data_IF_035082114445
#
_entry.id   IF_035082114445
#
_cell.length_a   1.000
_cell.length_b   1.000
_cell.length_c   1.000
_cell.angle_alpha   90.00
_cell.angle_beta   90.00
_cell.angle_gamma   90.00
#
_symmetry.space_group_name_H-M   'P 1'
#
loop_
_entity.id
_entity.type
_entity.pdbx_description
1 polymer ?
#
# COMPACT_ATOMS: atom_id res chain seq x y z
N UNK A 1 -20.40 33.03 -23.65
CA UNK A 1 -19.55 33.23 -22.19
C UNK A 1 -19.31 31.11 -22.18
N UNK A 2 -17.81 30.94 -23.25
CA UNK A 2 -17.45 29.36 -22.93
C UNK A 2 -16.91 29.66 -22.06
N UNK A 3 -16.76 29.06 -21.34
CA UNK A 3 -15.78 29.09 -19.67
C UNK A 3 -14.51 27.79 -20.06
N UNK A 4 -13.39 28.42 -20.09
CA UNK A 4 -12.21 27.25 -20.28
C UNK A 4 -12.33 26.52 -18.86
N UNK A 5 -11.89 24.59 -18.89
CA UNK A 5 -11.19 24.07 -18.06
C UNK A 5 -10.06 24.10 -18.25
N UNK A 6 -9.38 24.39 -17.40
CA UNK A 6 -7.76 24.49 -16.89
C UNK A 6 -7.17 22.88 -16.92
N UNK A 7 -6.73 22.18 -18.23
CA UNK A 7 -6.57 21.25 -18.37
C UNK A 7 -5.11 21.59 -17.53
N UNK A 8 -5.09 20.72 -15.93
CA UNK A 8 -4.16 20.74 -15.12
C UNK A 8 -3.37 19.65 -15.74
N UNK A 9 -2.33 19.50 -15.99
CA UNK A 9 -1.40 18.54 -16.53
C UNK A 9 -1.14 17.71 -15.01
N UNK A 10 -2.02 16.45 -14.98
CA UNK A 10 -1.17 15.14 -13.97
C UNK A 10 -0.90 14.59 -14.44
N UNK A 11 0.89 14.80 -14.50
CA UNK A 11 1.28 13.88 -15.17
C UNK A 11 1.36 12.46 -14.19
N UNK A 12 0.58 11.67 -14.50
CA UNK A 12 0.63 9.97 -14.15
C UNK A 12 1.59 9.57 -14.17
N UNK A 13 2.13 9.58 -12.71
CA UNK A 13 3.70 8.90 -12.47
C UNK A 13 3.47 7.53 -12.52
N UNK A 14 3.01 6.61 -13.21
CA UNK A 14 2.63 5.27 -13.28
C UNK A 14 3.75 4.67 -13.63
N UNK A 15 4.88 4.62 -12.92
CA UNK A 15 6.10 4.00 -12.76
C UNK A 15 7.02 3.72 -11.60
N UNK A 16 6.93 4.22 -10.42
CA UNK A 16 7.90 4.10 -9.43
C UNK A 16 8.46 2.70 -9.17
N UNK A 17 9.57 3.16 -9.92
CA UNK A 17 10.30 1.60 -10.28
C UNK A 17 10.43 0.60 -9.37
N UNK A 18 9.99 -0.29 -9.31
CA UNK A 18 10.00 -1.50 -8.52
C UNK A 18 11.34 -1.93 -8.36
N UNK A 19 11.48 -2.42 -7.31
CA UNK A 19 12.86 -2.82 -6.86
C UNK A 19 12.50 -4.60 -6.45
N UNK A 20 13.27 -5.46 -7.25
CA UNK A 20 13.78 -6.83 -7.05
C UNK A 20 14.67 -7.24 -5.81
N UNK A 21 14.33 -8.69 -5.10
CA UNK A 21 15.13 -9.17 -4.24
C UNK A 21 16.74 -8.67 -4.54
N UNK A 22 17.23 -9.36 -5.99
CA UNK A 22 18.44 -9.35 -6.74
C UNK A 22 18.98 -8.23 -6.61
N UNK A 23 18.30 -6.80 -6.93
CA UNK A 23 18.96 -5.27 -6.71
C UNK A 23 18.60 -4.78 -5.48
N UNK A 24 18.52 -5.31 -4.31
CA UNK A 24 18.49 -5.11 -2.91
C UNK A 24 19.93 -6.01 -2.52
N UNK A 25 20.19 -7.21 -3.16
CA UNK A 25 21.36 -8.02 -2.43
C UNK A 25 22.39 -7.15 -3.11
N UNK A 26 22.23 -6.81 -4.51
CA UNK A 26 23.43 -6.22 -5.66
C UNK A 26 23.82 -5.04 -5.07
N UNK A 27 23.21 -4.58 -4.47
CA UNK A 27 23.39 -3.00 -3.32
C UNK A 27 24.16 -3.42 -2.17
N UNK A 28 23.24 -4.06 -1.59
CA UNK A 28 24.43 -4.22 -0.77
C UNK A 28 25.98 -4.80 -0.80
N UNK A 29 25.94 -5.98 -1.94
CA UNK A 29 27.14 -6.40 -2.04
C UNK A 29 28.18 -5.43 -2.44
N UNK A 30 27.55 -4.11 -3.39
CA UNK A 30 28.62 -3.21 -3.51
C UNK A 30 29.11 -1.99 -2.28
N UNK A 31 28.01 -1.67 -1.72
CA UNK A 31 28.25 -1.22 -0.42
C UNK A 31 29.42 -1.77 0.64
N UNK A 32 29.41 -3.49 0.60
CA UNK A 32 29.67 -4.20 1.05
C UNK A 32 31.51 -4.21 0.69
N UNK A 33 32.01 -4.35 -0.29
CA UNK A 33 33.26 -4.11 -1.10
C UNK A 33 33.71 -3.27 -1.55
N UNK A 34 33.06 -1.99 -0.98
CA UNK A 34 33.79 -0.70 -1.19
C UNK A 34 35.05 -0.46 0.24
N UNK A 35 35.70 0.06 -0.03
CA UNK A 35 36.71 0.44 1.26
C UNK A 35 36.04 1.63 1.66
N UNK A 36 35.67 2.29 1.04
CA UNK A 36 35.19 3.82 1.37
C UNK A 36 33.52 4.04 1.12
N UNK A 37 32.83 5.07 1.52
CA UNK A 37 31.60 5.25 1.56
C UNK A 37 31.12 5.93 -0.02
N UNK A 38 29.90 5.10 -0.42
CA UNK A 38 29.91 5.21 -1.63
C UNK A 38 29.02 6.69 -1.95
N UNK A 39 28.79 7.31 -2.55
CA UNK A 39 27.89 8.24 -3.02
C UNK A 39 26.59 7.60 -4.11
N UNK A 40 25.33 7.97 -4.51
CA UNK A 40 24.18 7.54 -5.25
C UNK A 40 24.93 7.17 -6.46
N UNK A 41 26.30 8.14 -7.21
CA UNK A 41 26.25 8.24 -8.34
C UNK A 41 27.32 6.82 -8.53
N UNK A 42 28.37 6.67 -7.57
CA UNK A 42 29.09 4.95 -7.32
C UNK A 42 28.20 4.11 -7.47
N UNK A 43 27.38 4.06 -6.51
CA UNK A 43 26.58 2.80 -6.53
C UNK A 43 25.73 3.06 -7.81
N UNK A 44 25.52 3.95 -8.59
CA UNK A 44 24.68 3.22 -9.67
C UNK A 44 25.91 3.10 -11.05
N UNK A 45 27.21 3.48 -10.82
CA UNK A 45 28.22 2.60 -12.23
C UNK A 45 28.03 1.29 -11.15
N UNK A 46 28.58 0.82 -9.93
CA UNK A 46 29.02 -0.63 -9.73
C UNK A 46 27.38 -1.36 -9.54
N UNK A 47 26.00 -1.29 -9.85
CA UNK A 47 25.19 -1.76 -9.88
C UNK A 47 24.26 -1.28 -11.49
N UNK A 48 24.40 -0.48 -11.99
CA UNK A 48 23.33 -0.15 -13.32
C UNK A 48 21.82 -0.03 -13.14
N UNK A 49 22.06 0.07 -11.61
CA UNK A 49 20.59 0.16 -11.05
C UNK A 49 19.70 2.30 -11.49
N UNK A 50 18.83 2.51 -11.62
CA UNK A 50 18.32 3.74 -11.91
C UNK A 50 18.11 4.15 -10.46
N UNK A 51 18.78 5.67 -10.84
CA UNK A 51 18.43 6.23 -9.08
C UNK A 51 17.43 6.26 -8.21
N UNK A 52 16.32 6.07 -8.96
CA UNK A 52 15.14 5.48 -8.09
C UNK A 52 14.99 4.31 -7.30
N UNK A 53 15.57 3.32 -8.05
CA UNK A 53 15.78 1.69 -7.52
C UNK A 53 16.66 1.67 -6.48
N UNK A 54 17.51 2.76 -6.75
CA UNK A 54 19.01 2.68 -5.66
C UNK A 54 18.27 3.67 -4.57
N UNK A 55 17.90 4.46 -4.24
CA UNK A 55 17.23 5.06 -3.33
C UNK A 55 16.20 4.46 -2.30
N UNK A 56 15.96 3.29 -2.94
CA UNK A 56 14.79 2.74 -2.44
C UNK A 56 15.42 1.16 -1.60
N UNK A 57 17.00 0.77 -2.58
CA UNK A 57 17.56 -0.17 -2.13
C UNK A 57 18.08 0.31 -0.65
N UNK A 58 18.74 1.39 -0.80
CA UNK A 58 19.54 1.95 0.46
C UNK A 58 18.24 2.42 1.58
N UNK A 59 17.46 2.75 1.56
CA UNK A 59 16.27 2.79 2.51
C UNK A 59 15.75 1.38 3.22
N UNK A 60 15.93 0.65 2.13
CA UNK A 60 15.65 -0.86 2.69
C UNK A 60 16.82 -1.54 3.21
N UNK A 61 17.80 -1.58 2.99
CA UNK A 61 19.11 -1.95 3.92
C UNK A 61 19.10 -0.89 4.93
N UNK A 62 18.82 0.06 4.97
CA UNK A 62 19.10 0.94 5.92
C UNK A 62 17.91 0.97 7.25
N UNK A 63 16.92 0.03 6.91
CA UNK A 63 15.46 0.23 7.70
C UNK A 63 15.75 -1.43 8.11
N UNK A 64 16.82 -1.90 7.82
CA UNK A 64 17.20 -3.36 8.91
C UNK A 64 18.61 -3.03 8.98
N UNK A 65 19.24 -2.20 9.42
CA UNK A 65 20.55 -1.62 9.81
C UNK A 65 21.69 -2.28 9.08
N UNK A 66 21.32 -2.66 7.93
CA UNK A 66 22.52 -3.03 7.02
C UNK A 66 23.49 -2.24 6.45
N UNK A 67 22.79 -0.79 6.50
CA UNK A 67 23.69 0.06 6.02
C UNK A 67 23.39 1.68 6.58
N UNK A 68 24.59 2.39 6.87
CA UNK A 68 24.44 3.88 7.45
C UNK A 68 24.34 4.71 5.89
N UNK A 69 23.91 5.46 6.53
CA UNK A 69 23.98 7.07 5.75
C UNK A 69 24.32 8.23 6.24
N UNK A 70 25.89 8.59 5.44
CA UNK A 70 26.17 9.58 6.53
C UNK A 70 26.25 11.22 6.47
N UNK A 71 25.73 11.92 7.22
CA UNK A 71 25.71 13.18 7.00
C UNK A 71 26.30 14.02 5.50
N UNK A 72 26.81 13.58 5.27
CA UNK A 72 27.37 13.89 3.92
C UNK A 72 26.24 13.26 2.38
N UNK A 73 25.44 12.16 2.91
CA UNK A 73 24.57 11.34 1.49
C UNK A 73 25.30 10.16 1.32
N UNK A 74 26.59 10.09 1.61
CA UNK A 74 27.21 8.88 1.33
C UNK A 74 26.76 7.13 2.13
N UNK A 75 26.83 6.52 1.73
CA UNK A 75 26.29 5.29 2.22
C UNK A 75 27.22 4.21 2.71
N UNK A 76 27.57 3.86 3.58
CA UNK A 76 28.34 2.86 4.41
C UNK A 76 28.01 1.60 4.67
N UNK A 77 28.86 0.49 4.78
CA UNK A 77 28.11 -0.94 6.29
C UNK A 77 28.43 -0.46 7.44
N UNK A 78 27.14 -1.02 8.34
CA UNK A 78 26.90 -0.67 9.67
C UNK A 78 28.11 -2.00 10.23
N UNK A 79 28.46 -0.97 11.41
CA UNK A 79 29.95 -1.30 12.11
C UNK A 79 29.58 -2.71 12.71
N UNK A 80 28.23 -2.86 12.76
CA UNK A 80 27.69 -4.23 13.35
C UNK A 80 27.97 -5.31 12.06
N UNK A 81 28.81 -6.37 11.65
CA UNK A 81 29.40 -7.27 11.29
C UNK A 81 27.55 -7.90 10.63
N UNK A 82 27.79 -7.03 9.24
CA UNK A 82 26.61 -7.54 8.49
C UNK A 82 26.73 -8.42 7.55
N UNK A 83 26.85 -9.29 8.20
CA UNK A 83 27.12 -10.97 7.73
C UNK A 83 25.61 -11.22 6.61
N UNK A 84 25.50 -11.48 5.83
CA UNK A 84 24.61 -11.80 4.78
C UNK A 84 23.35 -12.22 5.03
N UNK A 85 22.82 -12.30 6.35
CA UNK A 85 21.79 -12.55 7.04
C UNK A 85 20.88 -11.16 6.99
N UNK A 86 21.26 -10.29 7.21
CA UNK A 86 20.80 -8.91 7.18
C UNK A 86 20.68 -8.11 5.48
N UNK A 87 21.20 -8.24 4.66
CA UNK A 87 21.25 -8.47 3.61
C UNK A 87 20.18 -8.99 3.11
N UNK A 88 19.71 -10.82 3.50
CA UNK A 88 19.01 -11.85 2.89
C UNK A 88 17.68 -11.13 4.17
N UNK A 89 17.56 -10.24 4.96
CA UNK A 89 16.44 -9.81 5.80
C UNK A 89 15.78 -8.94 4.84
N UNK A 90 16.20 -7.67 4.57
CA UNK A 90 15.96 -6.65 4.19
C UNK A 90 15.34 -6.63 2.74
N UNK A 91 16.05 -8.21 1.89
CA UNK A 91 15.55 -8.25 0.80
C UNK A 91 14.04 -9.49 1.01
N UNK A 92 14.22 -10.10 1.86
CA UNK A 92 12.69 -11.14 2.20
C UNK A 92 12.01 -10.25 2.66
N UNK A 93 11.95 -8.84 3.93
CA UNK A 93 11.03 -8.22 3.88
C UNK A 93 9.85 -7.26 2.37
N UNK A 94 11.57 -7.16 1.86
CA UNK A 94 10.86 -6.84 0.40
C UNK A 94 10.15 -7.36 -0.66
N UNK A 95 9.89 -8.52 -0.15
CA UNK A 95 9.37 -9.59 -0.79
C UNK A 95 8.27 -9.89 -0.13
N UNK A 96 8.66 -9.86 1.12
CA UNK A 96 6.89 -9.90 1.72
C UNK A 96 5.97 -8.73 1.36
N UNK A 97 6.20 -8.05 1.77
CA UNK A 97 5.67 -6.33 1.68
C UNK A 97 4.81 -6.14 0.09
N UNK A 98 5.93 -6.60 -0.91
CA UNK A 98 5.26 -6.63 -2.30
C UNK A 98 4.45 -8.13 -2.16
N UNK A 99 4.27 -9.19 -2.02
CA UNK A 99 3.69 -10.36 -1.43
C UNK A 99 2.01 -9.74 -1.11
N UNK A 100 2.14 -9.14 0.09
CA UNK A 100 1.08 -8.59 0.32
C UNK A 100 0.51 -7.54 -0.08
N UNK A 101 1.06 -6.77 -0.62
CA UNK A 101 0.58 -5.49 -1.47
C UNK A 101 0.06 -6.08 -3.04
N UNK A 102 0.46 -6.87 -3.69
CA UNK A 102 -0.35 -7.93 -4.49
C UNK A 102 -1.80 -8.43 -4.40
N UNK A 103 -1.51 -8.85 -3.18
CA UNK A 103 -2.60 -10.16 -2.45
C UNK A 103 -3.53 -8.84 -2.51
N UNK A 104 -2.84 -7.72 -2.24
CA UNK A 104 -4.58 -6.97 -1.18
C UNK A 104 -5.28 -6.76 -3.14
N UNK A 105 -4.37 -6.09 -3.70
CA UNK A 105 -5.02 -5.84 -4.94
C UNK A 105 -5.66 -6.69 -5.66
N UNK A 106 -5.33 -8.20 -5.43
CA UNK A 106 -6.26 -9.26 -6.04
C UNK A 106 -7.01 -9.33 -5.64
N UNK A 107 -7.48 -9.37 -3.66
CA UNK A 107 -8.82 -9.12 -3.14
C UNK A 107 -9.37 -8.26 -3.87
N UNK A 108 -9.09 -6.86 -3.64
CA UNK A 108 -10.00 -5.69 -4.43
C UNK A 108 -10.41 -5.81 -5.70
N UNK A 109 -9.46 -6.24 -6.55
CA UNK A 109 -10.13 -7.10 -8.09
C UNK A 109 -11.07 -8.28 -7.62
N UNK A 110 -11.44 -9.05 -6.96
CA UNK A 110 -12.05 -9.80 -6.74
C UNK A 110 -12.99 -9.72 -5.91
N UNK A 111 -13.12 -8.19 -5.01
CA UNK A 111 -14.15 -7.83 -4.12
C UNK A 111 -15.48 -7.24 -5.42
N UNK A 112 -14.58 -6.47 -6.27
CA UNK A 112 -15.09 -5.72 -7.64
C UNK A 112 -15.72 -6.49 -8.52
N UNK A 113 -15.44 -7.84 -8.90
CA UNK A 113 -15.92 -8.81 -9.58
C UNK A 113 -16.98 -9.09 -8.96
N UNK A 114 -17.38 -9.71 -7.61
CA UNK A 114 -18.02 -10.59 -7.09
C UNK A 114 -19.40 -9.23 -6.10
N UNK A 115 -19.11 -8.17 -6.49
CA UNK A 115 -19.56 -7.26 -5.91
C UNK A 115 -21.15 -7.16 -6.26
N UNK A 116 -22.20 -7.33 -5.39
CA UNK A 116 -23.44 -7.04 -5.09
C UNK A 116 -23.99 -5.89 -4.66
N UNK A 117 -23.31 -5.09 -5.79
CA UNK A 117 -23.76 -3.26 -5.40
C UNK A 117 -23.52 -2.44 -6.19
N UNK A 118 -23.70 -0.47 -6.28
CA UNK A 118 -23.17 -0.28 -7.26
C UNK A 118 -21.92 -0.21 -6.94
N UNK A 119 -21.25 -0.54 -8.69
CA UNK A 119 -19.89 -0.67 -8.98
C UNK A 119 -19.21 0.81 -8.99
N UNK A 120 -20.03 1.76 -9.27
CA UNK A 120 -19.43 3.10 -9.43
C UNK A 120 -19.52 3.34 -7.89
N UNK A 121 -19.93 3.42 -7.02
CA UNK A 121 -20.06 3.64 -5.94
C UNK A 121 -18.32 2.95 -5.20
N UNK A 122 -18.43 1.74 -5.32
CA UNK A 122 -17.20 1.00 -4.88
C UNK A 122 -15.87 1.54 -5.10
N UNK A 123 -15.98 2.04 -6.70
CA UNK A 123 -14.65 2.59 -7.37
C UNK A 123 -14.28 3.82 -6.28
N UNK A 124 -15.73 4.86 -6.55
CA UNK A 124 -14.94 5.88 -5.55
C UNK A 124 -14.67 6.03 -4.07
N UNK A 125 -15.51 5.14 -3.63
CA UNK A 125 -15.39 4.81 -1.92
C UNK A 125 -13.57 3.98 -1.89
N UNK A 126 -13.33 3.60 -2.51
CA UNK A 126 -11.62 2.98 -2.97
C UNK A 126 -11.32 3.91 -2.92
N UNK A 127 -11.29 5.02 -3.43
CA UNK A 127 -10.66 6.00 -4.15
C UNK A 127 -10.47 7.42 -2.84
N UNK A 128 -11.28 7.39 -2.21
CA UNK A 128 -12.08 8.25 -1.14
C UNK A 128 -12.63 9.69 -1.69
N UNK A 129 -13.24 9.54 -2.62
CA UNK A 129 -14.24 10.06 -3.46
C UNK A 129 -15.58 10.17 -2.72
N UNK A 130 -16.06 11.31 -2.65
CA UNK A 130 -17.79 11.04 -1.99
C UNK A 130 -18.76 10.62 -3.04
N UNK A 131 -19.49 9.74 -2.40
CA UNK A 131 -20.67 9.22 -3.32
C UNK A 131 -22.20 9.87 -2.34
N UNK A 132 -22.93 10.03 -3.37
CA UNK A 132 -24.30 10.74 -2.72
C UNK A 132 -25.58 9.78 -2.57
N UNK A 133 -25.71 9.19 -4.29
CA UNK A 133 -26.67 8.21 -4.58
C UNK A 133 -25.59 6.96 -5.51
N UNK A 134 -26.13 5.55 -5.47
CA UNK A 134 -25.98 4.60 -6.28
C UNK A 134 -26.31 5.88 -7.68
N UNK A 135 -25.10 4.89 -8.90
CA UNK A 135 -25.16 5.72 -9.79
C UNK A 135 -26.45 5.51 -11.09
N UNK A 136 -27.50 4.70 -10.66
CA UNK A 136 -28.41 4.08 -11.90
C UNK A 136 -27.64 3.13 -13.43
N UNK A 137 -26.56 3.57 -13.27
CA UNK A 137 -25.93 3.38 -14.60
C UNK A 137 -25.10 2.13 -14.86
N UNK A 138 -24.00 1.69 -13.68
CA UNK A 138 -24.23 0.36 -14.04
C UNK A 138 -25.00 -1.00 -14.02
N UNK A 139 -24.14 -2.47 -14.27
CA UNK A 139 -24.94 -3.82 -14.67
C UNK A 139 -25.60 -4.27 -13.17
N UNK A 140 -25.16 -3.78 -11.80
CA UNK A 140 -25.78 -3.95 -10.64
C UNK A 140 -27.23 -3.39 -10.31
N UNK A 141 -27.09 -2.07 -10.78
CA UNK A 141 -27.78 -0.60 -10.58
C UNK A 141 -29.24 -0.92 -11.81
N UNK A 142 -28.32 -1.48 -12.55
CA UNK A 142 -29.83 -1.78 -13.87
C UNK A 142 -30.60 -2.72 -13.53
N UNK A 143 -30.01 -4.32 -13.00
CA UNK A 143 -30.34 -5.20 -12.55
C UNK A 143 -31.43 -5.40 -11.41
N UNK A 144 -31.17 -3.87 -10.51
CA UNK A 144 -31.96 -3.83 -9.23
C UNK A 144 -31.41 -4.87 -8.05
N UNK A 145 -29.89 -4.90 -7.92
CA UNK A 145 -29.40 -5.85 -7.06
C UNK A 145 -28.59 -5.02 -6.24
N UNK A 146 -28.79 -3.61 -5.73
CA UNK A 146 -28.16 -2.86 -5.18
C UNK A 146 -29.09 -3.19 -3.56
N UNK A 147 -27.79 -3.04 -2.58
CA UNK A 147 -28.13 -2.71 -1.38
C UNK A 147 -28.57 -0.88 -1.07
N UNK A 148 -29.74 -0.91 0.25
CA UNK A 148 -29.88 0.07 0.13
C UNK A 148 -29.30 0.83 1.20
N UNK A 149 -29.04 2.25 1.38
CA UNK A 149 -28.25 2.85 2.33
C UNK A 149 -28.55 3.07 3.73
N UNK A 150 -29.81 2.39 3.95
CA UNK A 150 -29.91 2.91 5.16
C UNK A 150 -29.98 2.70 6.35
N UNK A 151 -28.97 0.95 5.86
CA UNK A 151 -28.61 0.31 7.40
C UNK A 151 -27.26 0.80 7.81
N UNK A 152 -27.71 0.83 9.42
CA UNK A 152 -26.96 1.20 10.52
C UNK A 152 -25.31 0.93 10.13
N UNK A 153 -24.27 2.08 9.79
CA UNK A 153 -23.04 2.09 9.69
C UNK A 153 -22.70 3.01 11.14
N UNK A 154 -22.20 2.07 11.56
CA UNK A 154 -21.18 2.82 13.39
C UNK A 154 -20.01 3.25 13.22
N UNK A 155 -18.86 3.29 11.85
CA UNK A 155 -17.56 4.25 11.80
C UNK A 155 -17.77 4.65 10.02
N UNK A 156 -17.43 5.63 9.61
CA UNK A 156 -17.50 6.20 8.60
C UNK A 156 -16.11 5.35 7.32
N UNK A 157 -16.87 5.46 6.29
CA UNK A 157 -16.01 4.36 5.06
C UNK A 157 -14.77 5.50 4.94
N UNK A 158 -13.85 4.76 5.03
CA UNK A 158 -12.61 5.52 4.60
C UNK A 158 -11.73 5.54 5.77
N UNK A 159 -12.40 5.51 7.50
CA UNK A 159 -11.98 6.01 8.24
C UNK A 159 -10.60 4.65 9.25
N UNK A 160 -10.12 4.52 10.10
CA UNK A 160 -9.23 3.89 10.84
C UNK A 160 -10.35 3.46 11.65
N UNK A 161 -9.77 2.24 12.38
CA UNK A 161 -10.49 1.49 13.08
C UNK A 161 -9.18 0.77 13.98
N UNK A 162 -9.27 0.26 15.01
CA UNK A 162 -8.49 -0.39 15.88
C UNK A 162 -9.32 -1.85 16.19
N UNK A 163 -9.26 -3.08 15.87
CA UNK A 163 -9.71 -4.04 16.16
C UNK A 163 -8.69 -5.06 17.66
N UNK A 164 -9.48 -5.49 18.63
CA UNK A 164 -9.14 -6.03 19.57
C UNK A 164 -7.88 -7.05 19.09
N UNK A 165 -7.97 -7.66 18.38
CA UNK A 165 -7.09 -8.92 17.49
C UNK A 165 -6.28 -8.49 16.18
N UNK A 166 -6.98 -7.98 15.49
CA UNK A 166 -6.12 -7.59 14.09
C UNK A 166 -5.46 -6.37 13.85
N UNK A 167 -5.45 -5.25 15.18
CA UNK A 167 -4.50 -4.23 14.93
C UNK A 167 -5.41 -3.17 14.49
N UNK A 168 -4.63 -2.17 13.66
CA UNK A 168 -5.44 -0.79 13.16
C UNK A 168 -5.50 -1.43 11.73
N UNK A 169 -6.61 -1.39 11.31
CA UNK A 169 -7.53 -1.41 9.79
C UNK A 169 -8.11 -0.09 9.52
N UNK A 170 -8.61 -0.01 8.01
CA UNK A 170 -9.41 1.08 7.31
C UNK A 170 -10.63 0.71 6.93
N UNK A 171 -11.90 1.46 7.24
CA UNK A 171 -13.39 1.00 6.82
C UNK A 171 -13.07 1.08 5.15
N UNK A 172 -13.21 -0.34 4.44
CA UNK A 172 -13.85 0.01 2.98
C UNK A 172 -14.88 0.27 2.95
N UNK A 173 -16.12 -0.51 2.66
CA UNK A 173 -17.26 -0.67 2.53
C UNK A 173 -18.45 -1.37 3.47
N UNK A 174 -19.56 -1.02 3.17
CA UNK A 174 -20.63 -1.80 4.07
C UNK A 174 -21.03 -2.60 3.37
N UNK A 175 -21.75 -3.83 3.24
CA UNK A 175 -22.24 -5.05 2.65
C UNK A 175 -23.71 -5.61 3.16
N UNK A 176 -24.84 -4.71 3.01
CA UNK A 176 -25.61 -4.62 4.29
C UNK A 176 -25.81 -4.49 5.84
N UNK A 177 -25.86 -5.82 6.35
CA UNK A 177 -25.12 -6.02 7.15
C UNK A 177 -23.61 -6.30 7.65
N UNK A 178 -23.26 -6.36 7.11
CA UNK A 178 -21.64 -6.70 7.20
C UNK A 178 -20.73 -5.21 6.65
N UNK A 179 -19.62 -5.20 7.33
CA UNK A 179 -18.56 -4.27 6.60
C UNK A 179 -17.48 -4.90 6.76
N UNK A 180 -16.10 -4.53 5.63
CA UNK A 180 -15.28 -5.08 4.95
C UNK A 180 -13.93 -3.95 6.06
N UNK A 181 -13.22 -4.00 6.48
CA UNK A 181 -12.19 -3.00 6.76
C UNK A 181 -10.66 -4.20 6.41
N UNK A 182 -10.03 -3.25 6.00
CA UNK A 182 -8.38 -3.72 5.63
C UNK A 182 -7.40 -3.62 6.73
N UNK A 183 -6.97 -4.41 7.43
CA UNK A 183 -5.93 -4.74 8.59
C UNK A 183 -4.87 -4.91 7.92
N UNK A 184 -3.86 -3.80 8.36
CA UNK A 184 -2.24 -4.21 7.97
C UNK A 184 -1.60 -5.17 8.28
N UNK A 185 -2.00 -6.07 8.97
CA UNK A 185 -1.30 -6.99 9.26
C UNK A 185 -1.77 -8.34 8.65
N UNK A 186 -3.10 -8.44 8.81
CA UNK A 186 -4.54 -9.01 8.36
C UNK A 186 -5.16 -9.30 6.77
N UNK A 187 -5.06 -8.39 6.90
CA UNK A 187 -5.63 -7.70 5.09
C UNK A 187 -7.20 -7.77 5.45
N UNK A 188 -7.59 -8.08 4.22
CA UNK A 188 -9.32 -7.42 4.06
C UNK A 188 -10.19 -8.56 4.79
N UNK A 189 -11.19 -7.94 6.27
CA UNK A 189 -11.75 -8.96 7.10
C UNK A 189 -13.72 -8.66 7.07
N UNK A 190 -14.18 -9.58 6.42
CA UNK A 190 -15.83 -9.08 7.04
C UNK A 190 -16.16 -8.94 7.96
N UNK A 191 -16.74 -8.12 8.54
CA UNK A 191 -17.04 -8.44 10.16
C UNK A 191 -18.80 -7.90 10.07
N UNK A 192 -19.40 -9.00 10.93
CA UNK A 192 -21.03 -8.44 11.16
C UNK A 192 -21.03 -7.23 12.16
N UNK A 193 -21.60 -5.81 11.05
CA UNK A 193 -22.19 -4.54 11.94
C UNK A 193 -22.46 -4.77 13.16
N UNK A 194 -23.86 -5.49 13.49
CA UNK A 194 -23.96 -5.92 15.23
C UNK A 194 -22.94 -5.80 16.26
N UNK A 195 -21.86 -6.53 15.88
CA UNK A 195 -20.79 -7.12 16.55
C UNK A 195 -19.61 -5.99 16.49
N UNK A 196 -19.32 -5.14 15.97
CA UNK A 196 -18.02 -4.12 15.26
C UNK A 196 -18.30 -3.65 16.51
N UNK A 197 -19.40 -2.75 17.26
CA UNK A 197 -19.12 -1.71 18.11
C UNK A 197 -18.32 -2.31 19.66
N UNK A 198 -18.28 -3.69 19.64
CA UNK A 198 -18.08 -4.16 20.81
C UNK A 198 -16.32 -4.52 20.75
N UNK A 199 -15.97 -4.83 18.98
CA UNK A 199 -14.52 -5.62 18.79
C UNK A 199 -13.63 -4.32 18.08
N UNK A 200 -14.18 -3.09 17.56
CA UNK A 200 -13.42 -2.04 16.63
C UNK A 200 -13.75 -0.72 17.79
N UNK A 201 -12.45 0.37 17.63
CA UNK A 201 -12.68 1.72 18.11
C UNK A 201 -12.17 2.68 16.92
N UNK A 202 -12.85 3.67 16.81
CA UNK A 202 -12.48 4.62 15.50
C UNK A 202 -11.61 5.31 16.37
N UNK A 203 -10.21 5.32 15.16
CA UNK A 203 -8.98 6.27 15.21
C UNK A 203 -9.37 7.29 14.68
N UNK A 204 -9.24 8.27 15.12
CA UNK A 204 -8.83 9.91 14.81
C UNK A 204 -7.37 9.85 13.58
#
# INVERSE_FOLDING_TARGET
MIGNPTSGSNKLWLNSGKIDVDEVLQVAEAVQQADEPLNLEDLQEATDLSRSKLTKAVSRLQEVEAVKILPTGEVTTSEVEVNQAASVQAATLAKQRRQQFMRSRLEMMRNYAELRDCRREFLLNYFGEPVENKCGFCDNCQAGITVETDTFQPFPINSYVIHTSYSKGQVMRYEADKMVVLFEKFGYKTLAVELVQKLLKQVE
#
